data_IF_024406201649
#
_entry.id   IF_024406201649
#
_cell.length_a   1.000
_cell.length_b   1.000
_cell.length_c   1.000
_cell.angle_alpha   90.00
_cell.angle_beta   90.00
_cell.angle_gamma   90.00
#
_symmetry.space_group_name_H-M   'P 1'
#
loop_
_entity.id
_entity.type
_entity.pdbx_description
1 polymer ?
#
# COMPACT_ATOMS: atom_id res chain seq x y z
N UNK A 1 7.63 -10.27 -1.56
CA UNK A 1 6.44 -9.47 -2.03
C UNK A 1 7.10 -9.58 -3.48
N UNK A 2 6.19 -10.01 -4.74
CA UNK A 2 6.24 -9.96 -5.90
C UNK A 2 5.46 -9.33 -6.54
N UNK A 3 5.19 -8.57 -7.87
CA UNK A 3 3.93 -7.90 -8.31
C UNK A 3 4.19 -7.14 -7.86
N UNK A 4 5.06 -5.96 -7.20
CA UNK A 4 4.61 -5.06 -6.73
C UNK A 4 3.79 -3.73 -7.26
N UNK A 5 2.89 -3.46 -7.20
CA UNK A 5 1.90 -2.35 -8.14
C UNK A 5 1.92 -0.93 -7.36
N UNK A 6 1.62 -0.02 -7.02
CA UNK A 6 1.83 1.12 -6.69
C UNK A 6 0.60 2.32 -6.96
N UNK A 7 -0.28 2.88 -6.30
CA UNK A 7 -0.89 3.60 -6.92
C UNK A 7 -0.29 5.30 -6.99
N UNK A 8 -0.76 6.55 -7.05
CA UNK A 8 -0.17 7.36 -7.17
C UNK A 8 -0.32 8.27 -5.49
N UNK A 9 0.71 8.64 -4.86
CA UNK A 9 0.47 9.01 -3.40
C UNK A 9 -0.40 10.20 -3.09
N UNK A 10 -1.09 10.64 -2.53
CA UNK A 10 -2.00 11.73 -1.56
C UNK A 10 -1.25 11.98 -0.75
N UNK A 11 -1.60 13.16 -0.54
CA UNK A 11 -1.35 14.19 0.93
C UNK A 11 -1.76 13.45 2.01
N UNK A 12 -1.62 13.11 3.77
CA UNK A 12 -2.09 13.00 4.21
C UNK A 12 -3.15 14.09 4.64
N UNK A 13 -4.13 13.58 5.30
CA UNK A 13 -5.25 14.63 5.06
C UNK A 13 -5.04 15.94 6.46
N UNK A 14 -4.29 15.00 7.51
CA UNK A 14 -4.01 15.59 9.24
C UNK A 14 -2.62 15.70 9.50
N UNK A 15 -1.71 15.41 8.63
CA UNK A 15 0.06 15.40 8.40
C UNK A 15 0.88 16.20 7.52
N UNK A 16 2.26 16.15 7.88
CA UNK A 16 2.92 16.87 6.73
C UNK A 16 3.19 15.35 5.90
N UNK A 17 3.12 14.08 5.80
CA UNK A 17 3.07 12.79 4.94
C UNK A 17 2.56 13.07 4.25
N UNK A 18 2.70 11.02 3.06
CA UNK A 18 2.04 10.73 1.97
C UNK A 18 1.30 9.96 2.23
N UNK A 19 0.29 9.43 1.63
CA UNK A 19 -0.07 7.63 1.82
C UNK A 19 -0.13 7.55 0.34
N UNK A 20 -0.13 6.22 0.15
CA UNK A 20 -0.08 5.62 -1.46
C UNK A 20 -0.81 4.09 -1.03
N UNK A 21 -1.46 3.53 -1.92
CA UNK A 21 -1.80 2.26 -1.77
C UNK A 21 -0.86 1.28 -2.62
N UNK A 22 -0.59 -0.13 -2.20
CA UNK A 22 0.42 -0.42 -2.80
C UNK A 22 -0.21 -2.12 -3.00
N UNK A 23 0.02 -2.75 -3.87
CA UNK A 23 -0.91 -4.04 -4.23
C UNK A 23 0.42 -5.03 -4.44
N UNK A 24 0.49 -6.10 -3.91
CA UNK A 24 1.87 -7.50 -4.01
C UNK A 24 0.95 -8.52 -3.92
N UNK A 25 1.79 -9.51 -4.69
CA UNK A 25 1.76 -10.89 -4.47
C UNK A 25 2.39 -11.10 -2.85
N UNK A 26 2.01 -11.67 -1.87
CA UNK A 26 2.53 -11.92 -0.78
C UNK A 26 2.29 -13.62 -0.44
N UNK A 27 3.21 -13.97 0.25
CA UNK A 27 3.64 -14.87 0.87
C UNK A 27 3.93 -15.29 2.54
N UNK A 28 3.26 -15.99 3.28
CA UNK A 28 3.65 -16.15 4.52
C UNK A 28 4.87 -16.43 4.81
N UNK A 29 5.23 -16.21 6.61
CA UNK A 29 6.38 -16.25 6.92
C UNK A 29 6.89 -18.24 6.79
N UNK A 30 5.70 -18.56 6.63
CA UNK A 30 6.01 -20.02 6.57
C UNK A 30 5.95 -20.70 5.30
N UNK A 31 5.89 -19.84 4.23
CA UNK A 31 5.81 -20.05 2.91
C UNK A 31 4.65 -20.27 1.73
N UNK A 32 3.30 -20.07 2.87
CA UNK A 32 2.36 -20.05 2.11
C UNK A 32 1.28 -18.71 1.42
N UNK A 33 1.47 -19.07 0.36
CA UNK A 33 0.94 -18.04 -0.79
C UNK A 33 -0.67 -17.33 -0.35
N UNK A 34 -0.48 -16.19 0.02
CA UNK A 34 -1.94 -15.35 0.42
C UNK A 34 -2.09 -14.47 -0.53
N UNK A 35 -2.11 -14.37 -1.40
CA UNK A 35 -2.36 -14.13 -2.84
C UNK A 35 -2.00 -12.53 -2.98
N UNK A 36 -2.90 -11.37 -3.70
CA UNK A 36 -2.79 -10.58 -3.54
C UNK A 36 -2.99 -9.50 -2.29
N UNK A 37 -2.29 -8.48 -2.17
CA UNK A 37 -3.04 -8.15 -1.02
C UNK A 37 -2.60 -6.45 -1.30
N UNK A 38 -3.15 -5.76 -1.11
CA UNK A 38 -2.81 -4.01 -0.49
C UNK A 38 -3.13 -3.70 0.86
N UNK A 39 -1.95 -2.83 0.84
CA UNK A 39 -1.57 -1.64 1.87
C UNK A 39 -1.57 0.05 1.92
N UNK A 40 -2.67 0.11 2.16
CA UNK A 40 -1.86 1.78 2.92
C UNK A 40 -0.43 1.86 3.62
N UNK A 41 0.45 2.61 2.64
CA UNK A 41 1.61 2.83 3.64
C UNK A 41 1.26 4.66 3.78
N UNK A 42 1.85 4.82 4.59
CA UNK A 42 2.27 5.98 5.01
C UNK A 42 3.43 6.76 5.30
N UNK A 43 4.12 7.61 4.40
CA UNK A 43 5.64 8.05 4.19
C UNK A 43 5.56 9.41 4.92
N UNK A 44 6.35 9.73 5.79
CA UNK A 44 7.20 11.00 6.17
C UNK A 44 8.71 11.26 6.33
N UNK A 45 8.61 12.27 5.84
CA UNK A 45 10.46 12.70 5.50
C UNK A 45 11.52 11.25 4.69
N UNK A 46 10.49 10.63 4.38
CA UNK A 46 11.18 9.57 3.43
C UNK A 46 11.46 8.51 3.60
N UNK A 47 10.46 8.67 4.73
CA UNK A 47 10.51 6.47 5.24
C UNK A 47 9.03 6.44 5.23
N UNK A 48 8.66 5.06 5.40
CA UNK A 48 7.56 4.84 5.58
C UNK A 48 6.94 4.17 7.23
N UNK A 49 6.49 5.43 7.71
CA UNK A 49 6.04 5.58 9.35
C UNK A 49 4.89 4.36 9.17
N UNK A 50 3.82 4.02 8.53
CA UNK A 50 3.11 3.17 9.39
C UNK A 50 2.38 2.46 7.76
N UNK A 51 2.28 1.54 8.39
CA UNK A 51 1.12 0.54 7.05
C UNK A 51 0.28 -0.37 7.89
N UNK A 52 -0.79 0.01 6.90
CA UNK A 52 -2.14 -1.13 7.45
C UNK A 52 -2.84 -1.44 5.86
N UNK A 53 -3.57 -2.68 6.11
CA UNK A 53 -4.02 -3.44 5.39
C UNK A 53 -5.56 -2.48 5.10
N UNK A 54 -5.39 -2.27 3.43
CA UNK A 54 -6.61 -1.48 3.09
C UNK A 54 -7.38 -1.78 3.58
N UNK A 55 -8.80 -1.48 3.85
CA UNK A 55 -10.10 -1.99 4.17
C UNK A 55 -11.07 -1.30 3.06
N UNK A 56 -12.49 -1.81 3.08
CA UNK A 56 -12.94 -1.90 1.93
C UNK A 56 -13.73 -0.13 0.98
N UNK A 57 -13.23 0.73 1.98
CA UNK A 57 -14.28 2.03 2.32
C UNK A 57 -12.49 2.99 1.64
N UNK A 58 -11.50 2.47 1.92
CA UNK A 58 -10.31 2.87 1.26
C UNK A 58 -10.43 3.59 -0.14
N UNK A 59 -9.92 4.63 -0.33
CA UNK A 59 -9.76 5.04 -1.58
C UNK A 59 -8.36 4.17 -2.78
N UNK A 60 -8.19 3.16 -2.14
CA UNK A 60 -7.29 2.05 -2.65
C UNK A 60 -8.15 1.14 -3.48
N UNK A 61 -9.49 0.71 -3.47
CA UNK A 61 -10.44 0.46 -4.35
C UNK A 61 -10.63 0.96 -5.59
N UNK A 62 -10.40 2.57 -5.97
CA UNK A 62 -10.47 2.88 -7.43
C UNK A 62 -9.07 3.13 -7.31
N UNK A 63 -8.27 3.20 -6.98
CA UNK A 63 -6.78 3.95 -7.39
C UNK A 63 -6.47 2.76 -8.82
N UNK A 64 -5.77 3.58 -9.71
CA UNK A 64 -4.79 3.13 -10.69
C UNK A 64 -3.53 2.79 -10.27
N UNK A 65 -3.36 1.57 -10.35
CA UNK A 65 -1.72 1.08 -10.05
C UNK A 65 -1.17 0.64 -11.30
N UNK A 66 0.28 1.18 -10.81
CA UNK A 66 1.65 1.25 -11.87
C UNK A 66 2.81 -0.20 -11.33
N UNK A 67 3.17 -0.57 -12.25
CA UNK A 67 4.05 -1.86 -11.76
C UNK A 67 5.35 -0.88 -11.31
N UNK A 68 6.10 -1.36 -10.28
CA UNK A 68 7.54 -0.57 -9.98
C UNK A 68 9.03 -0.78 -10.46
#
# INVERSE_FOLDING_TARGET
>A
PHEVHVASPHREVRGLGWTACVRAQLTSATGTSLGAQTYIVTISGGKVVDRRRAEADDICGTETYEPI
#
